data_IF_362776410685
#
_entry.id   IF_362776410685
#
_cell.length_a   1.000
_cell.length_b   1.000
_cell.length_c   1.000
_cell.angle_alpha   90.00
_cell.angle_beta   90.00
_cell.angle_gamma   90.00
#
_symmetry.space_group_name_H-M   'P 1'
#
loop_
_entity.id
_entity.type
_entity.pdbx_description
1 polymer ?
#
# COMPACT_ATOMS: atom_id res chain seq x y z
N UNK A 1 13.20 9.66 -1.45
CA UNK A 1 11.97 8.90 -0.37
C UNK A 1 10.68 8.63 -0.98
N UNK A 2 10.10 7.69 -1.03
CA UNK A 2 9.13 7.53 -1.50
C UNK A 2 8.18 7.55 -0.17
N UNK A 3 6.69 7.71 -0.41
CA UNK A 3 5.49 7.56 1.16
C UNK A 3 4.83 6.02 0.02
N UNK A 4 4.34 5.22 1.10
CA UNK A 4 3.60 4.38 0.70
C UNK A 4 2.29 4.28 1.64
N UNK A 5 1.14 3.80 1.39
CA UNK A 5 0.17 3.26 2.26
C UNK A 5 -0.12 2.35 2.42
N UNK A 6 -0.60 1.74 3.68
CA UNK A 6 -1.39 0.56 3.74
C UNK A 6 -2.75 0.80 3.22
N UNK A 7 -2.62 -1.20 2.04
CA UNK A 7 -3.99 -0.89 2.05
C UNK A 7 -5.27 -1.31 2.51
N UNK A 8 -5.20 -1.22 4.20
CA UNK A 8 -5.56 -2.27 5.12
C UNK A 8 -6.33 -0.59 6.00
N UNK A 9 -5.26 -0.42 6.19
CA UNK A 9 -5.82 0.56 7.48
C UNK A 9 -5.65 2.24 7.24
N UNK A 10 -4.69 2.45 6.19
CA UNK A 10 -4.70 3.61 5.18
C UNK A 10 -3.35 4.31 6.09
N UNK A 11 -2.61 3.42 6.97
CA UNK A 11 -1.25 3.93 7.22
C UNK A 11 -0.43 4.68 6.67
N UNK A 12 0.22 5.55 6.52
CA UNK A 12 1.65 6.04 5.54
C UNK A 12 2.98 6.25 6.32
N UNK A 13 3.81 5.56 5.84
CA UNK A 13 4.95 5.42 5.82
C UNK A 13 6.04 5.96 4.96
N UNK A 14 7.21 6.55 4.95
CA UNK A 14 8.66 7.17 4.03
C UNK A 14 10.03 5.91 4.16
N UNK A 15 9.76 5.10 2.79
CA UNK A 15 10.78 4.51 2.60
C UNK A 15 11.59 5.24 1.52
N UNK A 16 13.12 4.35 1.74
CA UNK A 16 14.09 4.86 0.85
C UNK A 16 14.04 4.37 -0.40
N UNK A 17 13.21 3.34 -0.82
CA UNK A 17 13.26 2.34 -2.26
C UNK A 17 13.23 3.74 -3.53
N UNK A 18 13.56 2.86 -4.71
CA UNK A 18 13.39 3.60 -6.07
C UNK A 18 12.21 3.64 -6.60
N UNK A 19 11.80 4.15 -7.39
CA UNK A 19 10.12 4.14 -7.54
C UNK A 19 10.02 2.93 -8.06
N UNK A 20 10.88 1.59 -8.95
CA UNK A 20 10.31 0.76 -9.73
C UNK A 20 10.94 -0.60 -9.01
N UNK A 21 11.19 -0.91 -7.73
CA UNK A 21 11.52 -1.78 -6.59
C UNK A 21 10.12 -2.25 -6.39
N UNK A 22 9.57 -3.30 -6.38
CA UNK A 22 8.49 -3.75 -5.76
C UNK A 22 8.91 -3.53 -4.03
N UNK A 23 8.19 -2.27 -3.85
CA UNK A 23 8.75 -2.10 -2.29
C UNK A 23 8.31 -2.80 -1.31
N UNK A 24 8.89 -3.67 -0.61
CA UNK A 24 8.74 -4.64 0.80
C UNK A 24 9.26 -3.58 1.71
N UNK A 25 8.66 -3.16 2.37
CA UNK A 25 7.79 -2.05 3.51
C UNK A 25 7.82 -3.00 4.51
N UNK A 26 7.75 -4.17 4.49
CA UNK A 26 7.26 -5.28 5.35
C UNK A 26 6.17 -5.34 5.81
N UNK A 27 5.70 -5.58 7.14
CA UNK A 27 4.38 -5.35 7.87
C UNK A 27 4.09 -4.33 7.87
N UNK A 28 2.48 -3.79 8.09
CA UNK A 28 2.35 -2.54 9.18
C UNK A 28 2.09 -2.60 10.09
N UNK A 29 2.87 -1.59 10.83
CA UNK A 29 2.77 -1.31 12.60
C UNK A 29 1.40 -1.13 13.31
N UNK A 30 0.83 -1.08 12.35
CA UNK A 30 -1.03 -1.02 12.70
C UNK A 30 -1.64 -1.88 12.36
N UNK A 31 -1.95 -3.10 11.85
CA UNK A 31 -2.33 -3.67 11.08
C UNK A 31 -2.05 -4.79 11.01
N UNK A 32 -0.66 -5.23 10.86
CA UNK A 32 0.19 -6.43 10.80
C UNK A 32 -0.06 -6.97 8.70
N UNK A 33 -0.93 -5.99 8.25
CA UNK A 33 -0.62 -6.12 6.86
C UNK A 33 0.22 -5.69 5.88
N UNK A 34 0.70 -7.02 5.42
CA UNK A 34 2.14 -6.66 3.76
C UNK A 34 1.38 -5.70 2.97
N UNK A 35 0.37 -5.37 2.70
CA UNK A 35 -0.23 -5.11 1.48
C UNK A 35 0.64 -3.36 1.52
N UNK A 36 0.92 -3.15 0.30
CA UNK A 36 1.38 -1.90 0.58
C UNK A 36 1.06 -1.02 -0.83
N UNK A 37 1.12 0.27 -1.06
CA UNK A 37 1.07 0.59 -2.50
C UNK A 37 1.69 2.55 -2.27
N UNK A 38 2.45 3.16 -2.92
CA UNK A 38 2.87 4.09 -3.11
C UNK A 38 1.78 5.00 -3.46
N UNK A 39 1.66 5.86 -2.62
CA UNK A 39 0.97 7.41 -2.49
C UNK A 39 0.68 7.64 -3.19
N UNK A 40 2.01 8.25 -4.36
CA UNK A 40 1.76 8.76 -5.75
C UNK A 40 0.69 7.86 -6.49
N UNK A 41 0.54 6.78 -6.63
CA UNK A 41 -0.69 5.52 -7.15
C UNK A 41 -1.70 5.63 -6.71
N UNK A 42 -1.79 6.18 -5.72
CA UNK A 42 -3.20 5.99 -4.69
C UNK A 42 -3.97 7.23 -5.36
N UNK A 43 -4.86 7.22 -6.05
CA UNK A 43 -6.02 8.14 -6.20
C UNK A 43 -6.90 7.81 -5.14
N UNK A 44 -7.79 9.40 -4.66
CA UNK A 44 -9.04 8.42 -3.70
C UNK A 44 -10.27 7.58 -4.67
N UNK A 45 -10.42 7.36 -5.18
CA UNK A 45 -10.89 6.44 -6.17
C UNK A 45 -10.43 5.32 -5.91
N UNK A 46 -9.21 4.57 -5.74
CA UNK A 46 -8.32 3.84 -5.97
C UNK A 46 -8.56 3.33 -4.22
N UNK A 47 -8.29 3.97 -3.61
CA UNK A 47 -8.32 3.62 -1.74
C UNK A 47 -9.79 3.50 -1.50
N UNK A 48 -10.73 3.69 -2.52
CA UNK A 48 -12.00 3.51 -1.99
C UNK A 48 -12.38 1.95 -2.55
N UNK A 49 -12.11 2.03 -3.92
CA UNK A 49 -11.98 0.46 -4.43
C UNK A 49 -11.66 -0.34 -3.77
N UNK A 50 -10.39 -0.50 -3.08
CA UNK A 50 -9.48 -1.51 -2.43
C UNK A 50 -10.15 -1.08 -0.62
N UNK A 51 -10.42 -0.55 -0.34
CA UNK A 51 -11.12 -0.95 0.97
C UNK A 51 -12.43 -1.44 0.79
N UNK A 52 -13.10 -1.51 -0.40
CA UNK A 52 -14.31 -2.59 -0.45
C UNK A 52 -14.12 -3.60 -0.60
N UNK A 53 -12.97 -4.10 -1.31
CA UNK A 53 -12.54 -5.37 -1.08
C UNK A 53 -11.99 -6.45 0.03
N UNK A 54 -12.00 -7.66 -0.29
CA UNK A 54 -11.93 -8.02 0.85
C UNK A 54 -10.36 -7.96 0.93
N UNK A 55 -9.40 -8.12 2.13
CA UNK A 55 -7.74 -8.18 2.44
C UNK A 55 -7.55 -8.64 1.48
N UNK A 56 -7.67 -9.76 0.86
CA UNK A 56 -6.55 -10.76 0.23
C UNK A 56 -6.58 -10.40 -1.23
N UNK A 57 -7.56 -9.45 -1.40
CA UNK A 57 -7.80 -8.98 -2.86
C UNK A 57 -7.50 -7.33 -3.00
N UNK A 58 -6.97 -6.86 -2.06
CA UNK A 58 -6.62 -5.16 -1.67
C UNK A 58 -5.16 -5.42 -2.60
N UNK A 59 -4.61 -5.84 -3.82
CA UNK A 59 -3.28 -5.75 -4.10
C UNK A 59 -3.50 -5.04 -5.59
N UNK A 60 -2.66 -3.92 -5.71
CA UNK A 60 -2.60 -2.73 -6.66
C UNK A 60 -1.76 -3.24 -7.48
N UNK A 61 -0.63 -3.92 -7.34
CA UNK A 61 0.19 -4.85 -8.47
C UNK A 61 -0.24 -6.25 -8.50
N UNK A 62 -0.31 -7.47 -9.25
CA UNK A 62 -0.51 -8.45 -9.38
C UNK A 62 1.14 -8.74 -9.73
N UNK A 63 1.55 -9.91 -8.63
CA UNK A 63 2.53 -10.33 -8.64
C UNK A 63 2.81 -11.53 -9.83
#
# INVERSE_FOLDING_TARGET
MLKVECLRCGDTRDVSARSDDHVDAGECERCEYVGWALVADLTEKIRRVLRERPPERRRLYAA
#
